data_IF_880960541407
#
_entry.id   IF_880960541407
#
_cell.length_a   1.000
_cell.length_b   1.000
_cell.length_c   1.000
_cell.angle_alpha   90.00
_cell.angle_beta   90.00
_cell.angle_gamma   90.00
#
_symmetry.space_group_name_H-M   'P 1'
#
loop_
_entity.id
_entity.type
_entity.pdbx_description
1 polymer ?
#
# COMPACT_ATOMS: atom_id res chain seq x y z
N UNK A 1 -0.34 26.87 4.77
CA UNK A 1 0.12 25.40 5.03
C UNK A 1 -0.74 24.87 4.09
N UNK A 2 -1.43 23.86 3.05
CA UNK A 2 -1.91 23.10 2.28
C UNK A 2 -2.56 21.90 3.63
N UNK A 3 -3.71 22.36 4.27
CA UNK A 3 -4.20 21.67 5.29
C UNK A 3 -4.50 20.32 4.52
N UNK A 4 -3.79 18.62 4.79
CA UNK A 4 -4.22 17.64 4.04
C UNK A 4 -5.15 17.22 5.26
N UNK A 5 -6.73 17.09 4.30
CA UNK A 5 -7.67 16.49 5.24
C UNK A 5 -7.44 14.90 5.29
N UNK A 6 -8.55 14.40 6.47
CA UNK A 6 -8.48 12.95 6.74
C UNK A 6 -9.57 12.35 5.29
N UNK A 7 -9.48 11.40 5.25
CA UNK A 7 -10.43 10.91 3.92
C UNK A 7 -11.15 9.97 5.04
N UNK A 8 -12.77 9.92 4.68
CA UNK A 8 -13.38 9.27 5.78
C UNK A 8 -13.77 7.42 4.84
N UNK A 9 -13.43 7.76 3.99
CA UNK A 9 -13.41 6.29 3.07
C UNK A 9 -11.80 5.14 3.08
N UNK A 10 -11.20 6.17 3.51
CA UNK A 10 -9.36 5.70 3.66
C UNK A 10 -9.73 5.01 5.15
N UNK A 11 -9.79 5.59 6.10
CA UNK A 11 -10.00 5.60 7.37
C UNK A 11 -11.27 4.30 7.49
N UNK A 12 -12.46 4.48 6.89
CA UNK A 12 -13.24 2.93 6.85
C UNK A 12 -12.34 1.86 6.08
N UNK A 13 -12.11 2.33 5.14
CA UNK A 13 -10.70 1.06 4.56
C UNK A 13 -9.68 0.67 5.80
N UNK A 14 -8.89 1.70 6.01
CA UNK A 14 -8.04 1.07 7.59
C UNK A 14 -8.45 0.05 8.80
N UNK A 15 -9.56 0.95 9.21
CA UNK A 15 -10.08 0.16 10.06
C UNK A 15 -10.82 -1.19 9.99
N UNK A 16 -11.25 -1.59 8.59
CA UNK A 16 -11.89 -2.76 8.71
C UNK A 16 -10.43 -3.69 7.97
N UNK A 17 -9.48 -3.23 7.50
CA UNK A 17 -8.21 -3.86 7.58
C UNK A 17 -7.74 -4.42 8.76
N UNK A 18 -8.03 -3.43 9.85
CA UNK A 18 -6.99 -3.33 11.35
C UNK A 18 -8.16 -4.44 12.11
N UNK A 19 -9.14 -4.61 11.69
CA UNK A 19 -10.43 -5.37 12.52
C UNK A 19 -10.67 -6.96 11.89
N UNK A 20 -10.26 -7.01 10.58
CA UNK A 20 -9.74 -7.77 9.97
C UNK A 20 -8.83 -9.32 10.56
N UNK A 21 -9.08 -10.14 10.84
CA UNK A 21 -8.60 -11.71 11.66
C UNK A 21 -8.17 -12.32 10.33
N UNK A 22 -6.81 -12.61 9.83
CA UNK A 22 -6.49 -13.35 8.85
C UNK A 22 -5.07 -13.99 9.29
N UNK A 23 -5.28 -15.58 8.94
CA UNK A 23 -4.23 -16.02 8.92
C UNK A 23 -3.71 -17.01 7.62
N UNK A 24 -2.66 -16.86 7.81
CA UNK A 24 -2.22 -17.58 5.75
C UNK A 24 -2.19 -18.97 5.81
N UNK A 25 -2.23 -19.79 7.22
CA UNK A 25 -2.18 -21.37 7.43
C UNK A 25 -3.38 -21.77 7.80
N UNK A 26 -4.16 -21.13 8.12
CA UNK A 26 -5.43 -21.37 8.07
C UNK A 26 -6.68 -21.14 7.05
N UNK A 27 -6.30 -20.41 6.35
CA UNK A 27 -6.98 -19.42 5.16
C UNK A 27 -6.09 -19.53 4.29
N UNK A 28 -6.39 -19.28 2.80
CA UNK A 28 -6.03 -18.61 1.72
C UNK A 28 -7.21 -17.15 1.43
N UNK A 29 -8.02 -16.81 1.70
CA UNK A 29 -8.55 -16.11 1.49
C UNK A 29 -8.99 -15.07 2.59
N UNK A 30 -8.01 -13.75 2.37
CA UNK A 30 -8.62 -12.69 2.92
C UNK A 30 -9.58 -11.62 2.73
N UNK A 31 -10.57 -11.29 3.20
CA UNK A 31 -12.22 -10.85 3.56
C UNK A 31 -11.90 -9.72 4.57
N UNK A 32 -12.06 -8.46 3.53
CA UNK A 32 -12.46 -7.36 5.06
C UNK A 32 -13.68 -7.01 5.45
N UNK A 33 -13.42 -6.99 6.57
CA UNK A 33 -14.59 -6.88 7.31
C UNK A 33 -16.13 -5.71 6.77
N UNK A 34 -16.74 -6.02 6.96
CA UNK A 34 -18.04 -4.93 6.66
C UNK A 34 -18.39 -5.15 5.08
N UNK A 35 -18.01 -6.27 4.63
CA UNK A 35 -17.77 -6.11 3.06
C UNK A 35 -16.78 -4.99 2.70
N UNK A 36 -15.94 -4.11 3.09
CA UNK A 36 -15.72 -2.70 3.01
C UNK A 36 -14.66 -3.67 1.69
N UNK A 37 -14.56 -2.25 0.58
CA UNK A 37 -13.72 -2.73 -0.81
C UNK A 37 -12.57 -1.77 -0.59
N UNK A 38 -11.51 -2.61 -1.25
CA UNK A 38 -9.92 -1.85 -1.37
C UNK A 38 -9.68 -0.21 -1.12
N UNK A 39 -9.52 0.62 -0.52
CA UNK A 39 -9.11 1.88 -0.61
C UNK A 39 -10.48 2.75 -0.77
N UNK A 40 -11.50 2.26 0.02
CA UNK A 40 -12.88 2.12 -0.18
C UNK A 40 -13.52 2.74 -1.77
N UNK A 41 -13.27 2.10 -2.60
CA UNK A 41 -13.38 2.50 -3.72
C UNK A 41 -14.41 1.02 -4.25
N UNK A 42 -15.31 1.67 -4.44
CA UNK A 42 -16.51 0.31 -5.57
C UNK A 42 -16.25 -0.64 -6.23
N UNK A 43 -15.17 -0.20 -7.35
CA UNK A 43 -14.57 -1.29 -8.13
C UNK A 43 -13.64 -2.25 -7.55
N UNK A 44 -13.43 -1.61 -6.47
CA UNK A 44 -11.99 -2.77 -6.01
C UNK A 44 -12.52 -4.32 -5.49
N UNK A 45 -11.93 -4.60 -5.34
CA UNK A 45 -12.48 -6.26 -4.45
C UNK A 45 -12.48 -6.06 -2.89
N UNK A 46 -13.90 -6.57 -2.26
CA UNK A 46 -13.46 -6.82 -0.77
C UNK A 46 -12.62 -8.18 -0.58
N UNK A 47 -12.75 -8.59 -1.29
CA UNK A 47 -11.57 -10.17 -0.69
C UNK A 47 -11.07 -10.38 -1.62
N UNK A 48 -9.36 -11.57 -1.67
CA UNK A 48 -8.35 -11.65 -1.99
C UNK A 48 -8.43 -13.03 -1.52
N UNK A 49 -7.81 -13.47 -2.61
CA UNK A 49 -6.92 -15.20 -2.27
C UNK A 49 -5.77 -14.63 -2.59
N UNK A 50 -5.38 -15.46 -1.20
CA UNK A 50 -3.75 -15.12 -1.15
C UNK A 50 -3.01 -16.46 -1.76
N UNK A 51 -2.41 -16.22 -2.84
CA UNK A 51 -1.55 -17.36 -3.55
C UNK A 51 -0.58 -17.63 -3.04
N UNK A 52 0.41 -19.21 -2.97
CA UNK A 52 1.51 -19.47 -2.55
C UNK A 52 2.79 -18.54 -2.74
N UNK A 53 2.60 -18.08 -4.27
CA UNK A 53 3.83 -17.01 -4.70
C UNK A 53 3.60 -16.07 -3.84
N UNK A 54 2.98 -15.46 -3.35
CA UNK A 54 2.31 -14.19 -2.60
C UNK A 54 3.62 -14.23 -1.23
N UNK A 55 3.21 -15.42 -0.59
CA UNK A 55 3.52 -16.04 0.60
C UNK A 55 4.96 -15.95 0.57
N UNK A 56 6.02 -16.53 -0.64
CA UNK A 56 7.41 -16.23 -0.72
C UNK A 56 8.22 -14.91 -1.44
N UNK A 57 7.18 -14.20 -1.75
CA UNK A 57 7.32 -13.12 -2.79
C UNK A 57 7.63 -11.88 -1.06
N UNK A 58 6.16 -12.33 -0.26
CA UNK A 58 6.04 -11.02 0.84
C UNK A 58 7.22 -11.46 1.70
N UNK A 59 7.97 -12.79 1.84
CA UNK A 59 9.31 -12.97 2.85
C UNK A 59 10.21 -11.98 2.25
N UNK A 60 10.32 -11.89 1.24
CA UNK A 60 11.55 -11.91 0.06
C UNK A 60 11.20 -10.25 0.31
N UNK A 61 10.59 -9.20 0.31
CA UNK A 61 10.09 -8.02 0.37
C UNK A 61 10.27 -7.79 1.83
N UNK A 62 10.05 -8.72 2.68
CA UNK A 62 10.35 -7.89 4.36
C UNK A 62 11.46 -7.99 4.51
N UNK A 63 12.64 -8.51 3.82
CA UNK A 63 14.20 -8.44 4.19
C UNK A 63 14.53 -7.08 4.13
N UNK A 64 15.09 -7.37 5.45
CA UNK A 64 15.84 -5.44 5.48
C UNK A 64 16.85 -5.43 4.33
N UNK A 65 17.55 -6.09 4.02
CA UNK A 65 18.74 -5.83 3.24
C UNK A 65 17.95 -5.58 1.62
N UNK A 66 16.40 -5.77 1.54
CA UNK A 66 16.05 -5.66 0.23
C UNK A 66 15.45 -4.09 0.09
N UNK A 67 15.80 -3.06 -0.14
CA UNK A 67 15.73 -1.69 0.07
C UNK A 67 14.79 -1.52 -0.88
N UNK A 68 14.88 -1.32 -2.28
CA UNK A 68 14.14 -1.70 -3.85
C UNK A 68 14.12 -2.79 -4.83
N UNK A 69 12.59 -2.94 -4.64
CA UNK A 69 12.00 -4.06 -5.47
C UNK A 69 10.87 -3.62 -6.50
N UNK A 70 11.34 -4.18 -7.65
CA UNK A 70 10.54 -4.08 -9.05
C UNK A 70 9.68 -5.79 -9.25
N UNK A 71 8.65 -5.52 -9.38
CA UNK A 71 8.00 -6.77 -10.27
C UNK A 71 7.41 -6.58 -11.60
N UNK A 72 8.62 -6.79 -12.67
CA UNK A 72 8.23 -6.95 -14.04
C UNK A 72 8.00 -8.39 -14.98
N UNK A 73 6.65 -8.48 -14.57
CA UNK A 73 6.00 -9.99 -14.94
C UNK A 73 4.74 -9.34 -16.15
N UNK A 74 4.59 -10.33 -16.88
CA UNK A 74 3.58 -9.84 -17.77
C UNK A 74 2.35 -9.95 -17.24
N UNK A 75 1.08 -9.38 -17.74
CA UNK A 75 -0.12 -8.24 -17.45
C UNK A 75 -0.96 -9.99 -16.69
N UNK A 76 -1.80 -9.02 -16.21
CA UNK A 76 -3.05 -10.63 -15.21
C UNK A 76 -2.08 -11.36 -14.50
N UNK A 77 -1.02 -11.06 -14.17
CA UNK A 77 -0.59 -11.87 -13.08
C UNK A 77 -0.85 -11.78 -11.70
N UNK A 78 -1.64 -11.18 -11.43
CA UNK A 78 -1.97 -10.46 -10.27
C UNK A 78 -1.45 -9.67 -9.17
N UNK A 79 -0.24 -8.94 -9.91
CA UNK A 79 0.41 -7.97 -8.78
C UNK A 79 -0.58 -6.63 -8.29
N UNK A 80 -1.61 -5.97 -8.83
CA UNK A 80 -2.31 -5.09 -7.96
C UNK A 80 -3.07 -5.92 -6.94
N UNK A 81 -2.95 -7.27 -6.60
CA UNK A 81 -3.71 -7.86 -5.41
C UNK A 81 -2.21 -8.17 -4.69
N UNK A 82 -1.08 -8.57 -4.82
CA UNK A 82 -0.16 -8.44 -3.58
C UNK A 82 -0.21 -7.64 -3.36
N UNK A 83 0.07 -6.25 -3.62
CA UNK A 83 0.11 -5.22 -3.50
C UNK A 83 -0.89 -4.57 -2.34
N UNK A 84 -2.03 -5.42 -2.53
CA UNK A 84 -3.52 -5.12 -1.48
C UNK A 84 -2.73 -6.03 -0.30
N UNK A 85 -2.17 -7.14 -0.19
CA UNK A 85 -1.81 -7.99 0.42
C UNK A 85 -0.76 -7.36 1.67
N UNK A 86 0.51 -7.09 0.82
CA UNK A 86 1.14 -5.85 1.23
C UNK A 86 0.79 -4.93 2.17
N UNK A 87 0.05 -4.21 1.47
CA UNK A 87 -0.67 -3.25 2.12
C UNK A 87 -1.45 -3.53 3.50
N UNK A 88 -1.97 -4.33 3.76
CA UNK A 88 -2.52 -5.41 4.41
C UNK A 88 -1.73 -5.77 5.85
N UNK A 89 -0.61 -5.99 5.26
CA UNK A 89 0.54 -6.42 6.45
C UNK A 89 1.13 -5.16 7.07
N UNK A 90 1.27 -4.34 6.41
CA UNK A 90 2.24 -3.02 6.63
C UNK A 90 1.29 -2.24 7.61
N UNK A 91 0.16 -1.98 7.29
CA UNK A 91 -1.20 -1.12 8.06
C UNK A 91 -1.76 -1.59 9.13
N UNK A 92 -1.19 -3.13 9.23
CA UNK A 92 -1.33 -3.75 10.80
C UNK A 92 -0.60 -3.83 11.31
N UNK A 93 1.05 -3.40 11.30
CA UNK A 93 2.44 -2.77 11.79
C UNK A 93 2.21 -1.39 11.63
N UNK A 94 1.17 -0.84 11.60
CA UNK A 94 1.36 0.82 11.67
C UNK A 94 2.52 1.08 10.76
N UNK A 95 3.08 0.89 9.91
CA UNK A 95 3.99 1.61 8.81
C UNK A 95 3.47 2.43 7.99
N UNK A 96 4.47 3.74 7.96
CA UNK A 96 3.69 4.56 6.83
C UNK A 96 3.98 3.93 5.60
N UNK A 97 3.33 4.63 4.77
CA UNK A 97 3.13 4.09 3.32
C UNK A 97 2.67 5.41 2.80
N UNK A 98 3.24 5.73 1.62
CA UNK A 98 3.14 6.39 0.42
C UNK A 98 2.65 5.28 -0.94
N UNK A 99 1.40 5.72 -1.09
CA UNK A 99 1.30 4.59 -2.24
C UNK A 99 0.37 5.00 -3.39
N UNK A 100 1.18 4.75 -4.62
CA UNK A 100 0.98 5.21 -6.33
C UNK A 100 -0.01 4.43 -6.97
N UNK A 101 -1.22 5.13 -6.71
CA UNK A 101 -2.54 4.10 -7.62
C UNK A 101 -2.32 4.57 -9.16
N UNK A 102 -2.26 3.47 -9.79
CA UNK A 102 -1.70 3.65 -11.78
C UNK A 102 -3.06 4.63 -11.64
N UNK A 103 -4.86 4.26 -11.64
CA UNK A 103 -5.83 4.93 -11.82
C UNK A 103 -6.03 6.49 -11.30
N UNK A 104 -5.10 7.05 -10.40
CA UNK A 104 -5.20 8.06 -9.51
C UNK A 104 -3.81 8.91 -9.98
N UNK A 105 -4.48 9.67 -11.54
CA UNK A 105 -3.15 10.86 -12.16
C UNK A 105 -2.68 11.64 -10.79
N UNK A 106 -1.69 12.44 -10.77
CA UNK A 106 -1.13 12.91 -9.81
C UNK A 106 -1.58 13.42 -8.78
N UNK A 107 -1.91 11.96 -7.87
CA UNK A 107 -1.80 12.11 -6.49
C UNK A 107 -1.73 10.42 -6.04
N UNK A 108 -1.03 10.78 -4.85
CA UNK A 108 -0.85 9.22 -4.26
C UNK A 108 -1.17 9.57 -2.65
N UNK A 109 -1.83 8.17 -2.07
CA UNK A 109 -2.41 7.75 -0.79
C UNK A 109 -1.36 7.93 -0.03
N UNK A 110 -1.20 9.04 0.84
CA UNK A 110 -0.47 8.60 2.23
C UNK A 110 -1.77 7.94 3.16
N UNK A 111 -0.91 6.95 4.14
CA UNK A 111 -1.10 6.42 4.94
C UNK A 111 -0.49 6.53 6.08
N UNK A 112 -0.90 7.06 7.49
CA UNK A 112 -0.11 7.44 8.69
C UNK A 112 -1.05 7.21 9.83
N UNK A 113 -0.57 6.52 10.84
CA UNK A 113 -0.64 7.00 12.58
C UNK A 113 -2.66 6.23 12.31
N UNK A 114 -2.86 5.58 11.31
CA UNK A 114 -4.22 5.12 11.65
C UNK A 114 -4.57 5.39 10.47
N UNK A 115 -4.35 6.60 9.83
CA UNK A 115 -5.21 7.83 8.95
C UNK A 115 -5.09 7.66 7.67
N UNK A 116 -5.84 7.74 6.98
CA UNK A 116 -5.60 8.07 5.02
C UNK A 116 -6.22 9.04 4.47
N UNK A 117 -4.74 9.55 3.86
CA UNK A 117 -4.72 10.83 3.07
C UNK A 117 -4.50 10.66 1.54
N UNK A 118 -5.68 11.50 1.19
CA UNK A 118 -5.01 12.00 -0.87
C UNK A 118 -4.54 12.75 -0.80
N UNK A 119 -2.97 12.75 -1.41
CA UNK A 119 -2.28 13.63 -1.69
C UNK A 119 -1.72 14.16 -3.16
N UNK A 120 -2.03 15.63 -3.84
CA UNK A 120 -2.11 15.89 -5.04
C UNK A 120 0.25 15.87 -4.94
N UNK A 121 0.37 15.77 -6.19
CA UNK A 121 1.82 15.43 -6.08
C UNK A 121 2.68 16.70 -5.99
N UNK A 122 1.76 17.54 -6.60
CA UNK A 122 2.37 18.83 -7.60
C UNK A 122 2.29 19.66 -6.05
N UNK A 123 0.78 19.71 -5.56
CA UNK A 123 0.93 21.07 -4.36
C UNK A 123 1.22 20.27 -2.87
N UNK A 124 1.62 19.18 -2.69
CA UNK A 124 2.06 18.16 -1.62
C UNK A 124 3.74 17.59 -1.75
N UNK A 125 4.55 18.38 -2.65
CA UNK A 125 5.51 17.97 -3.35
C UNK A 125 6.28 17.56 -1.94
N UNK A 126 6.46 18.96 -1.59
CA UNK A 126 7.42 18.59 -0.24
C UNK A 126 7.04 17.73 1.12
N UNK A 127 5.60 17.18 1.40
CA UNK A 127 5.23 16.84 2.29
C UNK A 127 5.60 15.34 1.29
N UNK A 128 5.16 14.89 0.83
CA UNK A 128 5.31 13.67 0.09
C UNK A 128 6.99 13.62 0.20
N UNK A 129 7.75 13.72 -0.49
CA UNK A 129 9.28 14.17 -0.17
C UNK A 129 9.71 13.91 1.13
N UNK A 130 9.28 14.61 2.01
CA UNK A 130 9.65 14.66 3.43
C UNK A 130 9.29 12.83 4.21
N UNK A 131 8.21 12.57 3.59
CA UNK A 131 7.75 11.17 3.84
C UNK A 131 8.65 9.99 3.29
N UNK A 132 9.21 9.95 2.31
CA UNK A 132 9.62 9.18 1.37
C UNK A 132 11.44 8.80 2.04
N UNK A 133 12.01 10.05 2.57
CA UNK A 133 13.32 10.41 3.24
C UNK A 133 13.61 9.48 4.99
N UNK A 134 12.19 9.14 5.45
CA UNK A 134 11.87 8.47 6.91
C UNK A 134 12.11 6.88 6.15
N UNK A 135 13.14 6.28 7.00
CA UNK A 135 13.32 5.29 6.85
C UNK A 135 12.50 3.83 7.51
N UNK A 136 11.35 4.43 7.87
CA UNK A 136 9.93 3.36 8.12
C UNK A 136 9.03 4.14 7.13
N UNK A 137 9.28 4.68 6.13
CA UNK A 137 7.87 4.85 5.00
C UNK A 137 8.50 3.92 4.40
N UNK A 138 7.46 3.10 3.48
CA UNK A 138 7.22 2.14 2.34
C UNK A 138 6.60 2.91 1.02
N UNK A 139 6.94 3.13 0.06
CA UNK A 139 6.49 3.56 -1.41
C UNK A 139 6.32 2.58 -2.06
N UNK A 140 4.69 2.62 -2.82
CA UNK A 140 4.45 1.32 -3.30
C UNK A 140 4.29 1.63 -4.54
N UNK A 141 4.69 1.62 -5.52
CA UNK A 141 3.66 2.05 -6.81
C UNK A 141 2.80 0.75 -7.91
N UNK A 142 1.33 0.94 -7.94
CA UNK A 142 0.69 -0.28 -8.37
C UNK A 142 0.61 -0.40 -9.78
N UNK A 143 0.85 0.42 -10.76
CA UNK A 143 1.53 -0.12 -12.38
C UNK A 143 2.40 -1.01 -12.86
N UNK A 144 3.22 -1.21 -11.61
CA UNK A 144 4.68 -2.38 -11.46
C UNK A 144 4.77 -2.42 -10.51
N UNK A 145 4.64 -3.25 -9.90
CA UNK A 145 4.77 -3.27 -8.28
C UNK A 145 6.05 -2.74 -8.22
N UNK A 146 6.62 -1.50 -8.06
CA UNK A 146 8.28 -1.47 -7.65
C UNK A 146 7.72 -0.51 -6.01
N UNK A 147 8.22 -1.77 -5.01
CA UNK A 147 8.60 -1.18 -3.50
C UNK A 147 9.78 -0.53 -3.07
N UNK A 148 9.64 0.49 -3.13
CA UNK A 148 11.16 1.58 -2.64
C UNK A 148 10.35 1.36 -0.78
N UNK A 149 11.88 1.09 -0.25
CA UNK A 149 12.19 1.64 1.63
C UNK A 149 13.03 2.54 1.90
N UNK A 150 13.92 2.88 0.51
CA UNK A 150 14.73 4.09 0.57
C UNK A 150 14.49 4.90 -0.78
N UNK A 151 13.98 5.97 -1.25
CA UNK A 151 14.32 7.31 -2.09
C UNK A 151 15.56 7.77 -1.88
N UNK A 152 16.60 6.71 -2.46
CA UNK A 152 17.79 7.76 -2.40
C UNK A 152 17.84 8.16 -3.86
N UNK A 153 17.28 9.26 -4.17
CA UNK A 153 17.84 10.25 -5.34
C UNK A 153 19.42 10.44 -5.43
N UNK A 154 20.00 9.45 -6.18
CA UNK A 154 21.07 9.12 -6.63
C UNK A 154 20.72 10.69 -7.57
N UNK A 155 21.68 11.74 -7.73
CA UNK A 155 21.60 13.43 -8.23
C UNK A 155 20.89 12.99 -9.78
N UNK A 156 20.04 14.31 -10.05
CA UNK A 156 20.55 15.30 -10.50
C UNK A 156 19.19 16.43 -10.32
#
# INVERSE_FOLDING_TARGET
PLQVTENQDLNGFIKALKDTDFNTKTSDLLELADNTKFFGLKNQPSKLFIRNCYKDLFQTVLKPEIRNLRISNSLGIGKPFFGYYLLYDLLKKDRTIVYELHTMKSSVILFKEGKGFYLNEIFNHKIIRNYLHKENTWYIIDIMLLLLRQFLFLHQ
#
